data_IF_014567968780
#
_entry.id   IF_014567968780
#
_cell.length_a   1.000
_cell.length_b   1.000
_cell.length_c   1.000
_cell.angle_alpha   90.00
_cell.angle_beta   90.00
_cell.angle_gamma   90.00
#
_symmetry.space_group_name_H-M   'P 1'
#
loop_
_entity.id
_entity.type
_entity.pdbx_description
1 polymer ?
#
# COMPACT_ATOMS: atom_id res chain seq x y z
N UNK A 1 -15.26 -9.90 10.18
CA UNK A 1 -15.60 -9.51 9.72
C UNK A 1 -13.83 -9.48 8.86
N UNK A 2 -13.31 -8.75 9.60
CA UNK A 2 -11.42 -8.09 9.88
C UNK A 2 -11.01 -10.09 9.69
N UNK A 3 -11.33 -10.94 10.70
CA UNK A 3 -10.68 -12.13 10.66
C UNK A 3 -11.09 -12.97 9.08
N UNK A 4 -11.69 -12.55 8.63
CA UNK A 4 -12.29 -13.52 7.73
C UNK A 4 -11.29 -12.71 6.16
N UNK A 5 -11.24 -11.29 5.99
CA UNK A 5 -10.08 -10.85 5.44
C UNK A 5 -8.89 -11.34 5.99
N UNK A 6 -8.78 -11.65 7.01
CA UNK A 6 -6.78 -12.17 6.93
C UNK A 6 -6.53 -13.59 6.80
N UNK A 7 -8.43 -14.14 7.20
CA UNK A 7 -8.28 -15.98 6.41
C UNK A 7 -8.33 -15.98 4.55
N UNK A 8 -8.78 -15.14 4.13
CA UNK A 8 -8.45 -15.23 2.72
C UNK A 8 -7.07 -14.41 2.25
N UNK A 9 -6.47 -13.65 2.79
CA UNK A 9 -4.86 -13.07 2.40
C UNK A 9 -4.46 -14.68 2.48
N UNK A 10 -4.41 -15.26 3.75
CA UNK A 10 -3.52 -16.52 3.75
C UNK A 10 -3.68 -17.60 2.77
N UNK A 11 -4.91 -17.42 2.28
CA UNK A 11 -5.78 -17.96 1.02
C UNK A 11 -5.29 -17.97 -0.21
N UNK A 12 -4.62 -16.53 -0.21
CA UNK A 12 -3.99 -15.86 -1.71
C UNK A 12 -5.20 -15.05 -2.60
N UNK A 13 -6.57 -15.43 -1.55
CA UNK A 13 -7.76 -15.00 -2.59
C UNK A 13 -7.66 -13.68 -1.95
N UNK A 14 -7.01 -12.75 -3.23
CA UNK A 14 -6.93 -11.24 -2.69
C UNK A 14 -8.28 -10.59 -3.41
N UNK A 15 -9.55 -10.86 -3.89
CA UNK A 15 -10.94 -10.77 -4.23
C UNK A 15 -11.42 -10.42 -3.34
N UNK A 16 -11.46 -11.61 -2.52
CA UNK A 16 -12.38 -11.98 -1.33
C UNK A 16 -12.03 -11.67 -0.11
N UNK A 17 -10.65 -11.43 -0.30
CA UNK A 17 -9.86 -10.83 0.84
C UNK A 17 -10.50 -9.60 1.14
N UNK A 18 -10.07 -8.70 0.16
CA UNK A 18 -10.05 -7.28 -0.26
C UNK A 18 -11.81 -7.00 -0.03
N UNK A 19 -12.92 -8.39 -0.49
CA UNK A 19 -14.55 -7.67 -0.25
C UNK A 19 -14.67 -7.81 1.61
N UNK A 20 -13.83 -8.84 2.34
CA UNK A 20 -13.73 -8.40 3.57
C UNK A 20 -13.49 -7.61 4.52
N UNK A 21 -12.60 -6.60 3.95
CA UNK A 21 -11.94 -5.93 4.40
C UNK A 21 -12.69 -4.64 4.26
N UNK A 22 -13.45 -4.15 2.54
CA UNK A 22 -14.27 -3.26 1.99
C UNK A 22 -15.81 -3.35 3.13
N UNK A 23 -16.14 -4.57 3.57
CA UNK A 23 -17.30 -5.14 4.73
C UNK A 23 -16.38 -4.14 6.48
N UNK A 24 -15.41 -4.96 6.34
CA UNK A 24 -15.37 -4.32 8.36
C UNK A 24 -15.03 -2.63 7.82
N UNK A 25 -14.97 -2.28 6.81
CA UNK A 25 -14.87 -0.31 6.49
C UNK A 25 -15.89 -0.18 7.15
N UNK A 26 -17.16 -0.80 6.99
CA UNK A 26 -18.36 -0.21 6.89
C UNK A 26 -18.42 0.31 8.67
N UNK A 27 -18.05 -0.43 9.66
CA UNK A 27 -17.96 -0.74 10.98
C UNK A 27 -16.87 0.20 11.57
N UNK A 28 -15.73 -0.11 11.12
CA UNK A 28 -14.88 0.14 11.39
C UNK A 28 -13.81 1.64 10.64
N UNK A 29 -14.74 2.17 10.37
CA UNK A 29 -14.40 3.76 9.69
C UNK A 29 -12.88 4.50 10.19
N UNK A 30 -12.59 4.48 11.11
CA UNK A 30 -12.06 4.86 11.70
C UNK A 30 -10.21 4.25 11.91
N UNK A 31 -10.61 2.78 11.75
CA UNK A 31 -9.61 2.10 11.85
C UNK A 31 -8.47 2.19 11.18
N UNK A 32 -7.25 3.02 10.99
CA UNK A 32 -5.94 2.82 10.16
C UNK A 32 -5.79 1.71 9.61
N UNK A 33 -5.84 0.30 10.52
CA UNK A 33 -5.30 -0.98 9.87
C UNK A 33 -6.50 -1.62 9.43
N UNK A 34 -7.76 -1.21 9.12
CA UNK A 34 -8.34 -2.13 7.80
C UNK A 34 -7.90 -1.51 6.77
N UNK A 35 -7.95 0.15 6.61
CA UNK A 35 -7.42 0.68 5.33
C UNK A 35 -6.24 0.09 5.14
N UNK A 36 -5.13 -0.33 5.54
CA UNK A 36 -3.83 -0.61 5.27
C UNK A 36 -4.08 -2.15 4.94
N UNK A 37 -4.43 -2.90 5.45
CA UNK A 37 -5.02 -4.12 4.71
C UNK A 37 -5.46 -4.43 3.47
N UNK A 38 -6.85 -3.18 2.81
CA UNK A 38 -7.59 -2.95 1.71
C UNK A 38 -6.91 -2.69 0.53
N UNK A 39 -5.61 -1.70 1.46
CA UNK A 39 -4.51 -1.15 0.48
C UNK A 39 -3.59 -2.49 0.14
N UNK A 40 -3.03 -3.19 0.97
CA UNK A 40 -1.86 -4.56 0.52
C UNK A 40 -3.08 -5.42 -0.92
N UNK A 41 -4.29 -5.58 -0.63
CA UNK A 41 -5.49 -6.22 -1.17
C UNK A 41 -5.33 -5.91 -2.70
N UNK A 42 -5.53 -4.72 -2.58
CA UNK A 42 -5.88 -3.47 -3.94
C UNK A 42 -4.35 -3.41 -4.29
N UNK A 43 -3.04 -3.28 -4.20
CA UNK A 43 -1.67 -3.62 -4.35
C UNK A 43 -1.68 -5.16 -5.40
N UNK A 44 -1.95 -6.25 -4.52
CA UNK A 44 -1.83 -7.68 -5.28
C UNK A 44 -2.75 -7.47 -5.91
N UNK A 45 -4.06 -7.09 -6.20
CA UNK A 45 -4.81 -7.45 -7.70
C UNK A 45 -4.29 -6.19 -8.64
N UNK A 46 -3.37 -5.30 -8.69
CA UNK A 46 -2.80 -4.44 -9.44
C UNK A 46 -4.16 -3.39 -9.11
N UNK A 47 -4.54 -2.99 -8.28
CA UNK A 47 -5.85 -1.85 -8.56
C UNK A 47 -5.26 -0.65 -7.64
N UNK A 48 -4.38 0.30 -9.10
CA UNK A 48 -3.62 1.37 -8.11
C UNK A 48 -4.09 2.21 -7.68
N UNK A 49 -6.09 2.33 -7.93
CA UNK A 49 -6.56 3.95 -8.20
C UNK A 49 -7.49 3.04 -6.48
N UNK A 50 -7.93 1.86 -6.44
CA UNK A 50 -8.14 1.73 -5.00
C UNK A 50 -7.28 1.51 -3.95
N UNK A 51 -6.04 1.17 -4.13
CA UNK A 51 -4.78 0.99 -2.92
C UNK A 51 -4.19 2.64 -2.86
N UNK A 52 -4.45 3.89 -3.62
CA UNK A 52 -4.25 4.85 -3.78
C UNK A 52 -5.41 5.51 -2.71
N UNK A 53 -6.34 5.37 -2.77
CA UNK A 53 -7.89 6.10 -1.92
C UNK A 53 -7.53 5.33 -0.44
N UNK A 54 -7.69 3.84 -0.43
CA UNK A 54 -7.56 3.13 0.77
C UNK A 54 -6.19 3.32 1.85
N UNK A 55 -4.43 3.65 1.07
CA UNK A 55 -3.65 4.39 1.84
C UNK A 55 -3.81 5.97 1.80
N UNK A 56 -4.61 6.79 1.43
CA UNK A 56 -4.88 8.13 1.65
C UNK A 56 -5.39 8.13 2.93
N UNK A 57 -6.53 7.64 2.80
CA UNK A 57 -7.41 7.42 4.02
C UNK A 57 -6.66 6.77 5.19
N UNK A 58 -5.93 5.76 5.53
CA UNK A 58 -4.96 5.39 5.85
C UNK A 58 -4.12 6.35 6.62
N UNK A 59 -3.77 7.07 5.75
CA UNK A 59 -2.65 8.04 6.30
C UNK A 59 -3.31 9.60 7.27
N UNK A 60 -4.40 9.36 6.53
CA UNK A 60 -5.04 10.84 7.34
C UNK A 60 -5.66 10.40 8.52
N UNK A 61 -5.75 9.01 9.26
CA UNK A 61 -5.78 8.48 10.38
C UNK A 61 -4.46 8.92 11.01
N UNK A 62 -3.24 7.99 10.41
CA UNK A 62 -2.38 8.11 10.74
C UNK A 62 -1.17 8.57 10.02
N UNK A 63 -0.87 9.32 10.02
CA UNK A 63 0.36 10.22 8.97
C UNK A 63 1.71 10.02 9.34
N UNK A 64 2.06 9.35 9.99
CA UNK A 64 3.45 9.16 10.54
C UNK A 64 3.67 7.61 10.25
N UNK A 65 2.89 6.61 10.24
CA UNK A 65 2.95 5.52 10.06
C UNK A 65 3.83 5.01 9.09
N UNK A 66 5.22 4.65 9.45
CA UNK A 66 5.86 4.19 8.12
C UNK A 66 5.49 2.94 7.03
N UNK A 67 4.82 2.27 7.53
CA UNK A 67 4.30 0.93 6.79
C UNK A 67 3.21 1.12 5.76
N UNK A 68 2.62 2.22 6.45
CA UNK A 68 1.35 2.77 5.58
C UNK A 68 1.99 3.91 4.33
N UNK A 69 3.07 4.35 4.90
CA UNK A 69 3.77 5.35 3.73
C UNK A 69 4.21 4.43 2.44
N UNK A 70 5.00 3.23 3.10
CA UNK A 70 5.66 2.33 2.28
C UNK A 70 4.22 2.08 1.38
N UNK A 71 3.22 1.46 1.59
CA UNK A 71 2.59 0.75 0.73
C UNK A 71 1.75 1.83 -0.02
N UNK A 72 1.35 2.79 0.08
CA UNK A 72 1.38 4.35 -1.00
C UNK A 72 2.22 4.88 -2.01
N UNK A 73 3.55 4.28 -1.31
CA UNK A 73 4.68 4.97 -2.39
C UNK A 73 4.54 3.60 -3.18
N UNK A 74 4.05 2.17 -2.58
CA UNK A 74 4.15 1.04 -4.07
C UNK A 74 2.66 1.01 -4.86
N UNK A 75 1.49 2.48 -4.05
CA UNK A 75 0.57 2.19 -5.03
C UNK A 75 0.59 3.37 -6.15
N UNK A 76 1.19 4.62 -5.70
CA UNK A 76 1.87 5.83 -5.97
C UNK A 76 2.59 5.08 -7.49
N UNK A 77 3.70 4.11 -7.22
CA UNK A 77 4.57 3.63 -8.22
C UNK A 77 3.77 2.85 -9.18
N UNK A 78 2.83 2.27 -8.67
CA UNK A 78 2.20 0.68 -10.03
C UNK A 78 1.20 1.89 -10.76
N UNK A 79 0.46 3.08 -9.87
CA UNK A 79 -0.31 4.31 -10.72
C UNK A 79 0.96 5.47 -11.77
N UNK A 80 2.05 4.97 -11.80
CA UNK A 80 3.18 5.52 -12.48
C UNK A 80 3.39 6.97 -11.83
N UNK A 81 3.27 7.20 -10.72
CA UNK A 81 3.59 8.44 -9.72
C UNK A 81 4.75 7.92 -9.47
N UNK A 82 5.81 8.12 -10.44
CA UNK A 82 7.33 7.50 -9.77
C UNK A 82 8.12 8.47 -8.53
N UNK A 83 8.12 9.95 -8.91
CA UNK A 83 8.50 10.97 -8.36
C UNK A 83 7.73 11.13 -6.47
N UNK A 84 6.39 11.07 -6.95
CA UNK A 84 5.77 11.07 -5.54
C UNK A 84 5.53 10.43 -4.45
N UNK A 85 6.11 9.00 -5.28
CA UNK A 85 6.13 7.83 -4.80
C UNK A 85 7.66 7.35 -4.13
N UNK A 86 8.53 8.18 -4.70
CA UNK A 86 9.86 8.35 -3.90
C UNK A 86 9.90 9.12 -3.14
N UNK A 87 9.29 10.12 -3.31
CA UNK A 87 9.16 11.07 -2.16
C UNK A 87 8.20 10.10 -0.87
N UNK A 88 7.34 9.80 -0.99
CA UNK A 88 6.95 9.27 -0.20
C UNK A 88 7.48 7.81 1.10
N UNK A 89 8.54 7.27 -0.29
CA UNK A 89 8.93 5.96 0.30
C UNK A 89 10.16 6.89 1.28
N UNK A 90 10.81 7.83 0.72
CA UNK A 90 12.14 8.43 1.93
C UNK A 90 11.70 8.74 3.04
N UNK A 91 10.10 9.80 2.92
CA UNK A 91 9.15 9.75 4.40
C UNK A 91 8.84 8.12 5.26
N UNK A 92 9.48 7.13 4.31
CA UNK A 92 9.02 5.60 5.06
C UNK A 92 10.15 5.51 5.73
N UNK A 93 11.54 5.36 5.35
CA UNK A 93 12.68 5.16 5.75
C UNK A 93 13.32 6.28 6.48
N UNK A 94 12.86 7.33 6.53
CA UNK A 94 13.27 8.41 7.98
C UNK A 94 12.76 7.74 9.05
N UNK A 95 11.54 7.92 9.19
CA UNK A 95 10.44 7.00 9.98
C UNK A 95 11.16 5.97 11.13
N UNK A 96 11.07 5.25 9.70
CA UNK A 96 12.11 3.59 10.43
C UNK A 96 13.29 3.28 9.65
N UNK A 97 14.26 3.82 10.07
CA UNK A 97 15.83 3.69 9.00
C UNK A 97 15.86 2.68 9.18
N UNK A 98 15.56 1.41 9.85
CA UNK A 98 15.74 0.07 10.39
C UNK A 98 14.90 -0.43 9.21
N UNK A 99 13.66 -0.41 8.91
CA UNK A 99 13.10 -1.37 7.87
C UNK A 99 13.82 -1.82 6.21
N UNK A 100 13.68 -2.98 6.40
CA UNK A 100 14.59 -3.50 5.05
C UNK A 100 13.43 -3.31 4.22
N UNK A 101 12.22 -3.38 4.57
CA UNK A 101 11.44 -3.99 2.86
C UNK A 101 11.30 -2.44 2.44
N UNK A 102 10.98 -0.65 3.46
CA UNK A 102 11.15 0.49 2.76
C UNK A 102 12.22 0.57 2.19
N UNK A 103 13.33 -0.01 2.63
CA UNK A 103 14.19 0.40 1.99
C UNK A 103 14.89 -0.45 0.71
N UNK A 104 14.27 -1.51 0.66
CA UNK A 104 14.37 -2.50 -0.80
C UNK A 104 13.03 -1.60 -2.17
N UNK A 105 11.81 -1.45 -1.34
CA UNK A 105 11.34 -0.57 -1.95
C UNK A 105 10.93 0.82 -2.34
N UNK A 106 12.36 1.95 -1.45
CA UNK A 106 12.87 2.94 -2.14
C UNK A 106 14.08 2.51 -3.00
N UNK A 107 15.32 1.74 -2.94
CA UNK A 107 15.53 1.46 -3.75
C UNK A 107 14.65 0.92 -5.36
N UNK A 108 13.78 -0.04 -5.57
CA UNK A 108 13.42 -0.40 -6.63
C UNK A 108 12.29 1.04 -7.35
N UNK A 109 12.03 1.69 -6.51
CA UNK A 109 11.84 2.75 -6.64
C UNK A 109 12.46 4.04 -7.48
N UNK A 110 13.90 3.89 -7.27
CA UNK A 110 14.69 4.77 -7.52
C UNK A 110 15.29 4.24 -9.26
N UNK A 111 15.13 3.35 -9.17
CA UNK A 111 15.46 2.15 -10.15
C UNK A 111 14.58 2.52 -11.69
N UNK A 112 13.37 2.74 -10.85
CA UNK A 112 12.19 3.32 -12.13
C UNK A 112 12.38 4.53 -12.45
N UNK A 113 12.59 5.14 -11.29
CA UNK A 113 12.46 7.03 -11.87
C UNK A 113 13.67 7.58 -12.47
N UNK A 114 14.74 6.30 -12.30
CA UNK A 114 16.13 6.86 -12.71
C UNK A 114 15.80 6.32 -14.78
N UNK A 115 14.95 5.48 -14.74
CA UNK A 115 15.14 4.16 -15.81
C UNK A 115 15.66 3.35 -16.62
N UNK A 116 16.32 3.15 -15.21
CA UNK A 116 16.72 1.48 -15.35
C UNK A 116 15.98 0.84 -15.00
N UNK A 117 14.66 0.25 -14.76
CA UNK A 117 13.48 -0.32 -15.03
C UNK A 117 12.47 0.70 -15.11
N UNK A 118 11.74 -0.21 -15.96
CA UNK A 118 10.19 -0.05 -16.32
C UNK A 118 9.16 -0.45 -15.24
N UNK A 119 8.45 0.67 -15.35
CA UNK A 119 7.10 0.19 -14.45
C UNK A 119 6.42 -0.79 -14.59
N UNK A 120 6.16 -1.20 -13.45
CA UNK A 120 5.27 -2.65 -13.16
C UNK A 120 4.15 -2.78 -14.46
N UNK A 121 3.94 -3.60 -15.08
CA UNK A 121 2.52 -3.67 -15.89
C UNK A 121 1.49 -3.30 -15.30
N UNK A 122 0.35 -2.69 -15.72
CA UNK A 122 -1.33 -3.01 -15.23
C UNK A 122 -2.14 -3.73 -15.65
N UNK A 123 -1.97 -5.14 -14.37
CA UNK A 123 -3.08 -6.17 -14.92
C UNK A 123 -4.39 -5.79 -15.27
#
# INVERSE_FOLDING_TARGET
MWGLGKTYQVLDSHDKSLYWFEEALKIEKNNPDVYREATIEALSLGNSEKAIMYSEKALSLAPNNAGILANHALALLLNRQGDEALKTIKKACELDPNDKISKNVLSYIEDIVSGRKEYPFRI
#
